data_IF_409021932177
#
_entry.id   IF_409021932177
#
_cell.length_a   1.000
_cell.length_b   1.000
_cell.length_c   1.000
_cell.angle_alpha   90.00
_cell.angle_beta   90.00
_cell.angle_gamma   90.00
#
_symmetry.space_group_name_H-M   'P 1'
#
loop_
_entity.id
_entity.type
_entity.pdbx_description
1 polymer ?
#
# COMPACT_ATOMS: atom_id res chain seq x y z
N UNK A 1 -16.71 -7.13 20.69
CA UNK A 1 -16.08 -7.82 21.82
C UNK A 1 -14.58 -7.50 21.89
N UNK A 2 -14.34 -6.64 22.42
CA UNK A 2 -13.10 -6.08 22.64
C UNK A 2 -12.44 -7.10 23.34
N UNK A 3 -11.35 -7.91 22.65
CA UNK A 3 -10.16 -8.76 23.80
C UNK A 3 -9.14 -8.15 23.86
N UNK A 4 -8.97 -6.86 24.89
CA UNK A 4 -8.14 -6.64 25.46
C UNK A 4 -7.16 -6.50 26.40
N UNK A 5 -7.57 -8.05 27.13
CA UNK A 5 -6.74 -8.69 28.05
C UNK A 5 -6.03 -9.70 27.45
N UNK A 6 -4.17 -9.35 27.53
CA UNK A 6 -3.34 -10.91 27.20
C UNK A 6 -3.81 -11.94 27.63
N UNK A 7 -4.03 -11.62 28.81
CA UNK A 7 -5.03 -13.84 29.66
C UNK A 7 -5.78 -14.20 28.40
N UNK A 8 -6.87 -13.34 27.96
CA UNK A 8 -7.85 -13.81 26.95
C UNK A 8 -7.42 -14.50 25.58
N UNK A 9 -6.49 -13.70 25.36
CA UNK A 9 -5.74 -13.64 23.89
C UNK A 9 -4.62 -14.98 24.33
N UNK A 10 -3.96 -14.77 24.90
CA UNK A 10 -3.22 -16.31 25.45
C UNK A 10 -3.69 -17.44 25.72
N UNK A 11 -5.32 -17.21 26.44
CA UNK A 11 -5.94 -18.37 26.74
C UNK A 11 -6.69 -19.05 25.34
N UNK A 12 -7.53 -18.17 24.69
CA UNK A 12 -7.71 -18.54 23.20
C UNK A 12 -6.89 -19.31 22.41
N UNK A 13 -5.36 -18.79 22.31
CA UNK A 13 -4.14 -19.59 21.49
C UNK A 13 -3.54 -20.91 22.04
N UNK A 14 -3.67 -20.96 23.51
CA UNK A 14 -3.54 -22.55 24.30
C UNK A 14 -5.00 -23.19 23.72
N UNK A 15 -6.14 -22.51 23.58
CA UNK A 15 -7.04 -23.69 23.31
C UNK A 15 -7.33 -24.07 21.92
N UNK A 16 -6.62 -23.39 20.92
CA UNK A 16 -6.18 -23.49 19.46
C UNK A 16 -5.45 -24.63 19.08
N UNK A 17 -3.88 -23.92 20.12
CA UNK A 17 -2.89 -24.88 20.11
C UNK A 17 -2.77 -26.29 20.57
N UNK A 18 -3.73 -26.00 21.51
CA UNK A 18 -3.21 -27.74 22.14
C UNK A 18 -2.47 -27.42 23.45
N UNK A 19 -2.76 -28.31 24.56
CA UNK A 19 -2.07 -28.53 25.47
C UNK A 19 -0.06 -28.34 26.00
N UNK A 20 0.52 -28.96 24.66
CA UNK A 20 1.61 -29.39 24.20
C UNK A 20 2.29 -27.95 24.19
N UNK A 21 1.57 -27.06 23.68
CA UNK A 21 2.15 -25.80 23.63
C UNK A 21 2.33 -24.86 24.56
N UNK A 22 2.25 -25.21 25.93
CA UNK A 22 2.34 -24.35 27.19
C UNK A 22 3.50 -24.43 27.61
N UNK A 23 4.37 -25.36 27.36
CA UNK A 23 5.65 -25.37 27.85
C UNK A 23 6.85 -24.20 27.07
N UNK A 24 6.34 -24.34 25.74
CA UNK A 24 7.27 -23.48 24.87
C UNK A 24 6.65 -22.08 24.80
N UNK A 25 5.35 -22.03 25.27
CA UNK A 25 4.81 -20.65 25.78
C UNK A 25 4.94 -19.74 26.47
N UNK A 26 5.36 -20.78 27.76
CA UNK A 26 5.45 -20.18 29.11
C UNK A 26 7.72 -19.94 28.98
N UNK A 27 8.41 -20.56 28.45
CA UNK A 27 9.64 -20.43 28.65
C UNK A 27 10.31 -19.64 27.64
N UNK A 28 9.45 -19.35 26.56
CA UNK A 28 9.71 -17.74 25.63
C UNK A 28 9.74 -16.37 26.70
N UNK A 29 10.66 -15.57 26.33
CA UNK A 29 9.78 -14.37 27.52
C UNK A 29 8.96 -13.43 26.44
N UNK A 30 7.92 -12.63 27.48
CA UNK A 30 7.06 -11.98 26.72
C UNK A 30 7.49 -11.11 25.47
N UNK A 31 7.90 -11.18 24.47
CA UNK A 31 8.85 -10.47 24.02
C UNK A 31 7.78 -9.41 22.82
N UNK A 32 6.44 -9.81 22.66
CA UNK A 32 5.55 -8.85 21.78
C UNK A 32 4.77 -7.91 22.80
N UNK A 33 5.11 -6.97 22.83
CA UNK A 33 4.37 -5.66 23.16
C UNK A 33 3.42 -5.46 21.89
N UNK A 34 2.32 -5.62 21.99
CA UNK A 34 0.76 -6.02 21.29
C UNK A 34 0.71 -4.59 20.41
N UNK A 35 1.54 -3.46 20.13
CA UNK A 35 2.13 -2.48 19.80
C UNK A 35 2.93 -2.48 18.55
N UNK A 36 3.65 -3.30 18.24
CA UNK A 36 4.55 -3.96 17.16
C UNK A 36 4.20 -5.15 15.88
N UNK A 37 3.10 -5.36 15.92
CA UNK A 37 2.76 -6.15 14.86
C UNK A 37 2.24 -4.83 13.94
N UNK A 38 3.57 -4.63 13.23
CA UNK A 38 3.01 -3.35 11.87
C UNK A 38 1.79 -4.44 11.46
N UNK A 39 0.66 -3.50 11.72
CA UNK A 39 -0.56 -3.96 10.95
C UNK A 39 -0.60 -2.88 9.88
N UNK A 40 0.13 -2.89 9.05
CA UNK A 40 0.40 -2.51 7.60
C UNK A 40 -0.53 -1.89 6.96
N UNK A 41 -1.59 -1.27 7.84
CA UNK A 41 -2.60 -0.34 7.41
C UNK A 41 -2.61 0.67 6.05
N UNK A 42 -0.93 1.09 5.93
CA UNK A 42 -0.47 2.26 5.04
C UNK A 42 1.06 2.26 4.60
N UNK A 43 1.39 0.74 4.61
CA UNK A 43 2.49 0.63 4.18
C UNK A 43 2.25 0.53 2.62
N UNK A 44 3.37 0.86 1.74
CA UNK A 44 3.58 0.63 0.43
C UNK A 44 3.34 -0.82 -0.01
N UNK A 45 3.44 -1.44 -1.57
CA UNK A 45 3.63 -2.69 -1.68
C UNK A 45 4.95 -2.63 -1.65
N UNK A 46 6.12 -2.08 -2.14
CA UNK A 46 7.42 -2.06 -2.63
C UNK A 46 7.98 -1.75 -1.10
N UNK A 47 7.16 -1.41 0.02
CA UNK A 47 7.87 -1.64 1.25
C UNK A 47 7.56 -2.78 1.75
N UNK A 48 6.20 -3.45 1.84
CA UNK A 48 5.77 -4.78 1.83
C UNK A 48 6.76 -5.87 1.16
N UNK A 49 7.02 -5.91 0.01
CA UNK A 49 7.93 -6.78 -0.76
C UNK A 49 9.14 -6.69 -0.05
N UNK A 50 9.79 -5.67 0.06
CA UNK A 50 11.13 -5.00 0.71
C UNK A 50 11.40 -6.07 2.21
N UNK A 51 10.46 -6.18 3.09
CA UNK A 51 10.12 -6.75 4.37
C UNK A 51 10.17 -8.40 3.95
N UNK A 52 9.42 -9.08 3.10
CA UNK A 52 9.32 -9.89 2.52
C UNK A 52 10.90 -10.22 2.07
N UNK A 53 11.68 -9.88 1.43
CA UNK A 53 12.64 -10.29 1.06
C UNK A 53 13.56 -10.76 1.67
N UNK A 54 13.55 -9.32 3.13
CA UNK A 54 14.57 -9.94 4.47
C UNK A 54 14.11 -10.79 5.12
N UNK A 55 12.75 -11.34 5.25
CA UNK A 55 12.50 -12.01 5.70
C UNK A 55 12.71 -13.38 5.21
N UNK A 56 12.49 -13.85 3.77
CA UNK A 56 12.87 -14.82 2.68
C UNK A 56 14.22 -15.47 3.02
N UNK A 57 15.20 -14.38 3.33
CA UNK A 57 16.51 -14.72 3.46
C UNK A 57 16.78 -15.89 4.43
N UNK A 58 16.18 -15.89 5.80
CA UNK A 58 15.96 -16.34 6.39
C UNK A 58 15.37 -18.10 6.38
N UNK A 59 14.55 -18.28 5.42
CA UNK A 59 13.77 -19.49 4.75
C UNK A 59 14.55 -20.34 3.49
N UNK A 60 14.32 -21.50 3.94
CA UNK A 60 14.93 -22.28 2.64
C UNK A 60 13.94 -22.67 1.51
N UNK A 61 13.22 -21.76 1.14
CA UNK A 61 12.68 -21.44 -0.31
C UNK A 61 12.95 -22.39 -1.49
N UNK A 62 12.56 -23.42 -1.80
CA UNK A 62 12.82 -23.77 -3.15
C UNK A 62 12.27 -22.31 -4.58
N UNK A 63 11.53 -21.70 -4.43
CA UNK A 63 11.71 -20.43 -5.35
C UNK A 63 10.88 -19.53 -4.79
N UNK A 64 12.12 -18.27 -3.98
CA UNK A 64 12.31 -17.74 -3.29
C UNK A 64 10.74 -16.57 -4.37
N UNK A 65 10.75 -16.41 -5.34
CA UNK A 65 9.50 -15.56 -6.45
C UNK A 65 8.42 -15.95 -5.99
N UNK A 66 8.45 -17.21 -6.14
CA UNK A 66 6.83 -17.63 -6.58
C UNK A 66 6.37 -17.90 -4.81
N UNK A 67 7.05 -18.52 -3.83
CA UNK A 67 7.00 -18.32 -1.96
C UNK A 67 6.68 -16.22 -1.71
N UNK A 68 7.23 -15.30 -2.39
CA UNK A 68 7.06 -14.03 -2.30
C UNK A 68 5.75 -13.21 -2.41
N UNK A 69 5.49 -14.20 -4.58
CA UNK A 69 4.18 -14.28 -4.78
C UNK A 69 2.94 -14.47 -4.25
N UNK A 70 3.26 -15.43 -3.50
CA UNK A 70 2.03 -16.01 -3.08
C UNK A 70 1.35 -15.76 -1.52
N UNK A 71 2.59 -15.24 -0.72
CA UNK A 71 2.70 -14.39 0.61
C UNK A 71 1.80 -13.26 0.09
N UNK A 72 2.35 -12.56 -1.12
CA UNK A 72 1.88 -11.07 -1.13
C UNK A 72 0.38 -11.11 -2.02
N UNK A 73 -0.18 -12.32 -2.71
CA UNK A 73 -1.59 -12.62 -2.52
C UNK A 73 -2.22 -13.00 -1.35
N UNK A 74 -1.76 -13.88 -0.72
CA UNK A 74 -2.05 -14.10 0.65
C UNK A 74 -3.09 -13.04 1.94
N UNK A 75 -1.91 -12.13 1.87
CA UNK A 75 -2.10 -11.31 3.19
C UNK A 75 -2.08 -9.84 2.54
N UNK A 76 -1.92 -9.33 1.41
CA UNK A 76 -2.44 -7.86 0.28
C UNK A 76 -3.61 -7.67 1.76
N UNK A 77 -3.81 -6.52 1.63
CA UNK A 77 -5.17 -5.85 2.15
C UNK A 77 -5.57 -5.21 0.64
N UNK A 78 -5.31 -5.37 -0.46
CA UNK A 78 -6.05 -4.84 -1.57
C UNK A 78 -7.07 -6.32 -1.74
N UNK A 79 -8.31 -5.85 -1.88
CA UNK A 79 -9.11 -7.12 -2.80
C UNK A 79 -8.71 -6.99 -3.89
N UNK A 80 -8.54 -5.95 -4.78
CA UNK A 80 -8.50 -5.68 -6.05
C UNK A 80 -7.38 -6.41 -6.55
N UNK A 81 -5.96 -5.94 -6.13
CA UNK A 81 -5.02 -6.41 -6.48
C UNK A 81 -5.21 -8.33 -6.15
N UNK A 82 -5.68 -8.46 -5.26
CA UNK A 82 -6.23 -10.09 -4.94
C UNK A 82 -6.88 -10.51 -6.12
N UNK A 83 -7.66 -10.18 -6.37
CA UNK A 83 -8.44 -11.08 -7.40
C UNK A 83 -8.01 -10.62 -8.62
N UNK A 84 -7.13 -9.82 -9.18
CA UNK A 84 -7.12 -9.52 -10.16
C UNK A 84 -5.58 -10.81 -10.77
N UNK A 85 -4.69 -10.63 -9.61
CA UNK A 85 -3.19 -11.64 -9.18
C UNK A 85 -3.69 -12.92 -9.38
N UNK A 86 -4.69 -13.62 -8.75
CA UNK A 86 -5.85 -14.98 -8.92
C UNK A 86 -6.27 -15.13 -10.62
N UNK A 87 -6.38 -14.01 -11.30
CA UNK A 87 -7.56 -13.91 -12.40
C UNK A 87 -5.86 -13.98 -13.63
N UNK A 88 -5.35 -13.33 -13.62
CA UNK A 88 -4.02 -13.36 -14.52
C UNK A 88 -2.49 -14.12 -13.93
N UNK A 89 -2.54 -14.59 -13.27
CA UNK A 89 -1.42 -15.07 -12.43
C UNK A 89 0.09 -14.92 -12.96
N UNK A 90 0.25 -13.49 -12.51
CA UNK A 90 1.67 -12.70 -13.08
C UNK A 90 2.98 -13.49 -12.18
N UNK A 91 3.57 -12.93 -13.29
CA UNK A 91 4.64 -13.01 -12.47
C UNK A 91 5.16 -12.14 -10.89
N UNK A 92 5.97 -12.61 -10.22
CA UNK A 92 6.66 -11.53 -8.93
C UNK A 92 6.71 -10.39 -9.41
N UNK A 93 7.21 -9.73 -10.53
CA UNK A 93 7.78 -8.68 -11.04
C UNK A 93 5.87 -7.80 -11.72
N UNK A 94 5.59 -9.33 -12.74
CA UNK A 94 3.97 -8.53 -12.90
C UNK A 94 3.18 -8.07 -11.72
N UNK A 95 3.35 -8.87 -10.72
CA UNK A 95 1.90 -8.23 -9.36
C UNK A 95 2.78 -7.00 -8.81
N UNK A 96 3.82 -6.89 -8.65
CA UNK A 96 4.36 -5.43 -8.12
C UNK A 96 4.19 -3.90 -9.40
N UNK A 97 4.53 -4.41 -10.32
CA UNK A 97 3.21 -3.49 -11.14
C UNK A 97 2.49 -3.21 -11.07
N UNK A 98 1.82 -4.26 -11.20
CA UNK A 98 0.08 -4.30 -11.03
C UNK A 98 -0.23 -3.57 -9.45
N UNK A 99 0.48 -3.59 -8.92
CA UNK A 99 0.37 -3.26 -7.39
C UNK A 99 0.43 -1.60 -7.42
N UNK A 100 1.62 -1.01 -7.48
CA UNK A 100 2.02 0.27 -8.17
C UNK A 100 0.76 0.68 -8.69
N UNK A 101 0.92 0.17 -10.01
CA UNK A 101 -0.38 1.05 -10.68
C UNK A 101 -1.75 1.05 -10.30
N UNK A 102 -1.87 -0.06 -9.14
CA UNK A 102 -3.15 0.15 -8.93
C UNK A 102 -3.10 1.45 -7.52
N UNK A 103 -2.11 1.53 -6.93
CA UNK A 103 -1.87 2.63 -5.76
C UNK A 103 -1.73 3.99 -6.22
N UNK A 104 -1.12 3.89 -7.27
CA UNK A 104 -1.42 5.26 -7.92
C UNK A 104 -2.54 5.87 -8.58
N UNK A 105 -3.14 4.94 -9.37
CA UNK A 105 -4.66 5.00 -9.73
C UNK A 105 -5.37 5.33 -8.55
N UNK A 106 -5.44 4.74 -7.43
CA UNK A 106 -6.19 5.19 -6.33
C UNK A 106 -6.36 6.31 -5.75
N UNK A 107 -4.77 6.93 -5.82
CA UNK A 107 -4.05 8.08 -5.39
C UNK A 107 -4.91 9.38 -6.70
N UNK A 108 -4.81 8.82 -7.88
CA UNK A 108 -5.22 9.68 -8.42
C UNK A 108 -6.40 10.06 -8.55
N UNK A 109 -7.34 9.04 -8.37
CA UNK A 109 -8.91 8.94 -8.44
C UNK A 109 -9.17 9.92 -6.79
N UNK A 110 -8.71 9.64 -6.44
CA UNK A 110 -8.82 10.27 -4.37
C UNK A 110 -8.43 11.77 -4.82
N UNK A 111 -7.65 12.28 -5.41
CA UNK A 111 -7.11 13.69 -5.92
C UNK A 111 -7.91 14.28 -6.63
N UNK A 112 -9.03 13.50 -7.63
CA UNK A 112 -9.68 13.99 -8.79
C UNK A 112 -11.42 14.24 -8.07
N UNK A 113 -11.60 13.07 -7.09
CA UNK A 113 -12.47 12.94 -6.17
C UNK A 113 -12.85 13.97 -5.53
N UNK A 114 -11.36 14.33 -4.44
CA UNK A 114 -11.39 15.32 -3.42
C UNK A 114 -11.15 16.74 -3.90
N UNK A 115 -11.11 16.90 -5.09
CA UNK A 115 -10.92 18.52 -5.68
C UNK A 115 -11.91 18.92 -6.65
N UNK A 116 -13.23 18.07 -6.24
CA UNK A 116 -14.92 18.65 -6.67
C UNK A 116 -14.87 19.49 -8.33
N UNK A 117 -14.07 18.86 -8.81
CA UNK A 117 -14.09 19.75 -10.36
C UNK A 117 -13.22 20.73 -10.49
N UNK A 118 -12.62 21.37 -9.57
CA UNK A 118 -11.73 22.45 -10.03
C UNK A 118 -10.77 22.22 -10.82
N UNK A 119 -11.28 21.98 -12.14
CA UNK A 119 -9.69 22.42 -12.96
C UNK A 119 -9.04 23.67 -12.69
N UNK A 120 -7.86 23.91 -12.19
CA UNK A 120 -7.48 24.90 -12.16
C UNK A 120 -6.90 25.14 -13.77
N UNK A 121 -7.58 26.19 -14.26
CA UNK A 121 -7.30 26.77 -15.28
C UNK A 121 -5.45 26.98 -15.86
N UNK A 122 -5.14 25.82 -16.39
CA UNK A 122 -3.47 25.99 -16.40
C UNK A 122 -3.18 26.84 -18.17
N UNK A 123 -2.81 28.01 -17.54
CA UNK A 123 -1.99 28.94 -18.73
C UNK A 123 -3.29 29.97 -19.16
N UNK A 124 -3.05 31.04 -18.16
CA UNK A 124 -3.52 31.84 -18.90
C UNK A 124 -2.64 32.84 -19.53
N UNK A 125 -2.52 33.23 -20.99
CA UNK A 125 -1.84 33.30 -21.87
C UNK A 125 -2.32 35.21 -21.83
N UNK A 126 -1.36 36.06 -21.16
CA UNK A 126 -1.64 37.48 -21.34
C UNK A 126 -1.48 38.08 -22.68
N UNK A 127 -2.14 38.64 -23.47
CA UNK A 127 -2.18 39.06 -24.76
C UNK A 127 -1.28 40.36 -24.62
N UNK A 128 -0.41 40.40 -24.83
CA UNK A 128 0.39 42.09 -24.99
C UNK A 128 -0.60 42.94 -25.50
N UNK A 129 -1.44 43.70 -25.18
CA UNK A 129 -2.07 45.05 -25.81
C UNK A 129 -1.14 45.43 -26.91
N UNK A 130 -1.57 45.96 -27.83
CA UNK A 130 -0.63 46.41 -29.45
C UNK A 130 -0.83 47.92 -28.68
N UNK A 131 -0.11 48.68 -28.23
CA UNK A 131 -0.39 50.20 -28.12
C UNK A 131 -0.46 50.63 -29.36
N UNK A 132 -1.83 51.42 -30.23
CA UNK A 132 -2.19 52.05 -31.04
C UNK A 132 -1.44 52.84 -30.77
N UNK A 133 -0.71 53.81 -31.88
CA UNK A 133 -0.05 55.24 -32.01
C UNK A 133 -1.46 55.72 -32.77
N UNK A 134 -1.89 56.88 -31.66
CA UNK A 134 -2.49 57.67 -32.54
C UNK A 134 -2.07 59.39 -32.98
N UNK A 135 -2.37 59.41 -34.20
CA UNK A 135 -2.68 60.27 -34.81
C UNK A 135 -1.70 61.53 -34.24
N UNK A 136 -1.10 62.46 -35.46
CA UNK A 136 -1.09 63.87 -35.93
C UNK A 136 -1.69 64.28 -37.11
N UNK A 137 -2.54 64.81 -37.16
CA UNK A 137 -3.14 65.87 -37.97
C UNK A 137 -2.59 66.71 -38.08
N UNK A 138 -1.55 67.39 -39.01
CA UNK A 138 -1.36 69.13 -39.43
C UNK A 138 -2.32 69.52 -40.41
N UNK A 139 -2.88 70.78 -40.64
CA UNK A 139 -3.73 71.29 -41.54
C UNK A 139 -2.39 73.06 -40.98
N UNK A 140 -2.19 72.96 -42.17
CA UNK A 140 -2.20 74.53 -42.95
C UNK A 140 -2.02 74.72 -44.67
#
# INVERSE_FOLDING_TARGET
MNITAAKRKRALLLHYAGTDVDEIFDTLPNTGEDGDYDTGEGESLDSFHTRLCQLAKTCEFSDVDKEIKEHIILTCSSSSLRRRALRENPTLEGLLNLGRALELSDKQAKDIEDTGGEFQAVNKIKQKKRIGKATRRYRA
#
